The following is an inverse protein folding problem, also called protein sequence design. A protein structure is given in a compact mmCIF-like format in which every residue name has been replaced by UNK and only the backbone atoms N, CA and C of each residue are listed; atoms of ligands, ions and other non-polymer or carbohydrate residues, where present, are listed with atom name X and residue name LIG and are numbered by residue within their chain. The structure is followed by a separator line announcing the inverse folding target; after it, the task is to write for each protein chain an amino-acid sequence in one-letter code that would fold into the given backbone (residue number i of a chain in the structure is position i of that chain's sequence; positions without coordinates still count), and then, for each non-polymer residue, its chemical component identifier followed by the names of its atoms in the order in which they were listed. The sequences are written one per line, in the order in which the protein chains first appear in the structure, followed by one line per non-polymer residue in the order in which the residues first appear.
data_IF_964081883540
#
_entry.id   IF_964081883540
#
_cell.length_a   1.000
_cell.length_b   1.000
_cell.length_c   1.000
_cell.angle_alpha   90.00
_cell.angle_beta   90.00
_cell.angle_gamma   90.00
#
_symmetry.space_group_name_H-M   'P 1'
#
loop_
_entity.id
_entity.type
_entity.pdbx_description
1 polymer ?
#
# COMPACT_ATOMS: atom_id res chain seq x y z
N UNK A 1 -1.56 23.92 -24.38
CA UNK A 1 -3.06 24.18 -23.76
C UNK A 1 -3.27 23.13 -22.62
N UNK A 2 -2.46 23.36 -21.44
CA UNK A 2 -2.54 22.65 -20.24
C UNK A 2 -3.86 22.73 -19.87
N UNK A 3 -4.61 21.32 -19.91
CA UNK A 3 -5.82 20.97 -18.91
C UNK A 3 -5.58 21.46 -17.95
N UNK A 4 -6.83 21.70 -17.59
CA UNK A 4 -6.72 21.95 -16.09
C UNK A 4 -7.67 20.68 -15.46
N UNK A 5 -6.70 19.79 -14.40
CA UNK A 5 -6.75 18.59 -14.00
C UNK A 5 -8.67 19.05 -13.36
N UNK A 6 -9.61 18.44 -13.38
CA UNK A 6 -11.00 18.69 -12.56
C UNK A 6 -10.31 18.16 -11.74
N UNK A 7 -10.65 18.90 -10.10
CA UNK A 7 -10.27 18.37 -8.52
C UNK A 7 -11.09 17.11 -8.74
N UNK A 8 -10.04 16.00 -8.67
CA UNK A 8 -10.74 14.56 -8.32
C UNK A 8 -11.77 14.95 -7.10
N UNK A 9 -13.25 14.76 -6.48
CA UNK A 9 -13.31 15.06 -5.68
C UNK A 9 -12.92 14.17 -4.60
N UNK A 10 -12.76 15.00 -3.55
CA UNK A 10 -11.96 14.31 -2.47
C UNK A 10 -12.55 13.86 -1.44
N UNK A 11 -12.69 13.02 -1.14
CA UNK A 11 -13.84 11.76 -0.46
C UNK A 11 -13.96 11.72 1.14
N UNK A 12 -14.29 12.93 1.94
CA UNK A 12 -13.48 13.38 3.25
C UNK A 12 -13.48 12.10 4.04
N UNK A 13 -14.77 11.06 3.90
CA UNK A 13 -14.92 9.73 4.70
C UNK A 13 -14.24 8.60 4.22
N UNK A 14 -13.24 8.57 3.28
CA UNK A 14 -12.48 7.79 3.13
C UNK A 14 -11.09 7.62 2.98
N UNK A 15 -11.03 9.81 3.30
CA UNK A 15 -9.70 9.62 4.11
C UNK A 15 -9.56 9.84 5.49
N UNK A 16 -10.98 9.98 6.26
CA UNK A 16 -11.18 9.62 7.64
C UNK A 16 -10.90 7.97 8.01
N UNK A 17 -11.42 7.80 7.32
CA UNK A 17 -11.77 6.25 7.27
C UNK A 17 -9.97 5.63 6.87
N UNK A 18 -9.38 5.52 6.49
CA UNK A 18 -7.76 5.52 6.18
C UNK A 18 -7.08 5.69 7.29
N UNK A 19 -7.62 7.08 7.89
CA UNK A 19 -6.55 7.68 8.87
C UNK A 19 -7.53 6.68 10.83
N UNK A 20 -8.42 6.29 10.39
CA UNK A 20 -8.82 5.56 11.46
C UNK A 20 -8.33 4.60 11.19
N UNK A 21 -8.36 3.50 10.10
CA UNK A 21 -7.31 2.25 9.98
C UNK A 21 -5.71 2.12 10.41
N UNK A 22 -5.43 3.38 10.11
CA UNK A 22 -3.39 3.61 10.47
C UNK A 22 -3.85 3.73 12.03
N UNK A 23 -4.62 4.49 12.47
CA UNK A 23 -4.25 4.63 13.95
C UNK A 23 -4.52 3.47 14.47
N UNK A 24 -5.50 2.05 14.37
CA UNK A 24 -5.77 1.07 14.38
C UNK A 24 -4.73 0.42 14.75
N UNK A 25 -3.75 0.21 13.70
CA UNK A 25 -2.55 -0.70 13.49
C UNK A 25 -1.33 -0.21 14.23
N UNK A 26 -1.56 1.15 14.29
CA UNK A 26 -0.67 1.81 15.52
C UNK A 26 -0.89 1.30 16.83
N UNK A 27 -2.06 1.65 17.43
CA UNK A 27 -2.23 0.72 18.59
C UNK A 27 -2.38 -0.80 18.87
N UNK A 28 -2.58 -1.59 17.80
CA UNK A 28 -2.27 -2.92 17.99
C UNK A 28 -0.39 -3.22 17.96
N UNK A 29 0.47 -2.17 17.51
CA UNK A 29 1.46 -2.73 17.49
C UNK A 29 2.58 -2.06 18.76
N UNK A 30 1.77 -1.15 19.63
CA UNK A 30 1.59 -0.14 20.81
C UNK A 30 1.22 -1.38 22.25
N UNK A 31 0.96 -2.98 21.58
CA UNK A 31 0.71 -3.69 23.12
C UNK A 31 -0.34 -3.35 23.76
N UNK A 32 -1.22 -2.33 23.65
CA UNK A 32 -2.20 -1.84 24.35
C UNK A 32 -3.27 -2.95 24.07
N UNK A 33 -4.17 -3.17 25.52
CA UNK A 33 -5.43 -4.29 25.46
C UNK A 33 -6.47 -3.89 24.75
N UNK A 34 -6.57 -2.62 24.25
CA UNK A 34 -7.78 -2.00 23.64
C UNK A 34 -7.15 -2.36 21.62
N UNK A 35 -5.76 -2.79 21.48
CA UNK A 35 -5.57 -3.08 20.19
C UNK A 35 -6.11 -3.98 19.62
N UNK A 36 -6.33 -5.07 20.24
CA UNK A 36 -7.06 -6.63 19.98
C UNK A 36 -8.07 -6.15 18.70
N UNK A 37 -6.95 -7.05 17.05
CA UNK A 37 -7.96 -6.53 16.44
C UNK A 37 -7.60 -5.46 15.28
N UNK A 38 -6.71 -4.35 15.65
CA UNK A 38 -6.34 -3.52 14.82
C UNK A 38 -5.21 -3.73 13.38
N UNK A 39 -5.25 -4.90 13.73
CA UNK A 39 -3.94 -5.95 11.86
C UNK A 39 -5.33 -5.45 10.86
N UNK A 40 -6.71 -5.32 11.52
CA UNK A 40 -7.79 -5.21 10.16
C UNK A 40 -7.50 -3.80 9.78
N UNK A 41 -6.87 -2.76 10.49
CA UNK A 41 -6.53 -1.54 9.97
C UNK A 41 -5.86 -1.91 8.38
N UNK A 42 -5.21 -2.57 8.38
CA UNK A 42 -4.33 -2.93 6.76
C UNK A 42 -4.81 -3.42 5.78
N UNK A 43 -6.35 -4.44 6.30
CA UNK A 43 -7.17 -4.78 5.14
C UNK A 43 -7.94 -3.91 4.66
N UNK A 44 -8.76 -2.84 5.74
CA UNK A 44 -9.82 -1.96 5.29
C UNK A 44 -8.67 -0.67 4.72
N UNK A 45 -7.34 -0.52 4.60
CA UNK A 45 -6.08 0.22 4.19
C UNK A 45 -6.16 -0.41 2.63
N UNK A 46 -5.82 -1.54 2.35
CA UNK A 46 -5.97 -1.93 0.67
C UNK A 46 -7.07 -2.21 0.68
N UNK A 47 -8.36 -2.25 0.96
CA UNK A 47 -9.89 -2.27 0.12
C UNK A 47 -9.76 -0.60 -0.20
N UNK A 48 -9.86 0.04 0.77
CA UNK A 48 -9.94 1.53 0.26
C UNK A 48 -8.67 2.18 -0.98
N UNK A 49 -7.66 1.55 -0.63
CA UNK A 49 -6.65 1.80 -2.08
C UNK A 49 -7.29 1.31 -3.29
N UNK A 50 -7.26 -0.16 -3.58
CA UNK A 50 -8.00 -0.70 -4.48
C UNK A 50 -9.11 0.12 -5.14
N UNK A 51 -10.44 0.49 -3.64
CA UNK A 51 -11.88 1.17 -4.69
C UNK A 51 -11.30 2.60 -5.36
N UNK A 52 -10.48 3.02 -4.80
CA UNK A 52 -9.84 4.78 -4.85
C UNK A 52 -8.90 4.65 -6.60
N UNK A 53 -8.06 3.38 -6.50
CA UNK A 53 -7.07 3.11 -8.07
C UNK A 53 -8.37 2.57 -9.34
N UNK A 54 -9.19 1.91 -8.81
CA UNK A 54 -9.68 1.58 -9.52
C UNK A 54 -11.24 2.59 -10.22
N UNK A 55 -11.56 3.34 -8.67
CA UNK A 55 -12.27 4.25 -9.35
C UNK A 55 -11.26 5.66 -10.31
N UNK A 56 -10.11 5.79 -9.90
CA UNK A 56 -9.38 6.95 -10.85
C UNK A 56 -9.09 6.17 -12.34
N UNK A 57 -8.63 4.84 -12.62
CA UNK A 57 -8.31 4.10 -13.76
C UNK A 57 -10.10 3.82 -14.72
N UNK A 58 -10.65 3.76 -14.05
CA UNK A 58 -12.07 3.85 -15.13
C UNK A 58 -12.34 4.73 -15.21
N UNK A 59 -11.88 6.11 -14.40
CA UNK A 59 -12.29 7.83 -15.21
C UNK A 59 -11.82 7.61 -16.16
N UNK A 60 -9.96 7.92 -15.86
CA UNK A 60 -9.19 8.24 -17.06
C UNK A 60 -9.54 7.08 -17.98
N UNK A 61 -9.74 5.95 -18.03
CA UNK A 61 -10.08 5.20 -19.11
C UNK A 61 -11.07 5.27 -20.32
N UNK A 62 -12.30 6.01 -19.68
CA UNK A 62 -13.59 7.23 -20.04
C UNK A 62 -13.28 8.16 -20.46
N UNK A 63 -12.21 9.20 -20.01
CA UNK A 63 -12.02 10.30 -20.79
C UNK A 63 -11.02 10.25 -21.81
N UNK A 64 -10.04 9.35 -21.79
CA UNK A 64 -9.02 9.53 -22.73
C UNK A 64 -8.98 8.12 -23.46
N UNK A 65 -10.05 7.04 -23.35
CA UNK A 65 -9.28 5.72 -24.10
C UNK A 65 -8.60 4.79 -23.97
N UNK A 66 -7.59 5.44 -22.80
CA UNK A 66 -6.41 4.58 -22.15
C UNK A 66 -5.95 5.29 -21.28
N UNK A 67 -5.47 4.48 -20.33
CA UNK A 67 -4.73 5.03 -18.73
C UNK A 67 -3.16 5.61 -19.33
N UNK A 68 -2.64 6.70 -18.37
CA UNK A 68 -1.13 6.78 -18.57
C UNK A 68 -0.46 6.84 -17.61
N UNK A 69 0.41 5.32 -17.33
CA UNK A 69 1.19 4.95 -16.39
C UNK A 69 2.01 5.93 -16.12
N UNK A 70 2.61 6.53 -16.68
CA UNK A 70 3.86 7.63 -15.83
C UNK A 70 3.26 8.80 -15.52
N UNK A 71 1.81 9.62 -15.60
CA UNK A 71 1.59 10.47 -15.02
C UNK A 71 1.19 9.93 -13.59
N UNK A 72 0.34 8.47 -13.52
CA UNK A 72 0.26 7.93 -12.50
C UNK A 72 1.33 8.08 -11.55
N UNK A 73 2.17 7.18 -11.65
CA UNK A 73 3.29 7.20 -10.67
C UNK A 73 4.44 8.51 -10.90
N UNK A 74 3.68 9.37 -11.46
CA UNK A 74 4.78 10.47 -11.37
C UNK A 74 3.80 11.12 -10.52
N UNK A 75 2.74 11.49 -9.93
CA UNK A 75 2.02 11.93 -9.43
C UNK A 75 2.35 11.04 -7.70
N UNK A 76 2.46 9.98 -7.77
CA UNK A 76 2.46 9.41 -6.59
C UNK A 76 4.23 9.06 -5.79
N UNK A 77 5.16 9.05 -6.96
CA UNK A 77 6.61 9.56 -6.41
C UNK A 77 6.39 10.57 -5.70
N UNK A 78 5.94 11.74 -6.40
CA UNK A 78 6.17 12.92 -5.58
C UNK A 78 5.76 13.82 -4.15
N UNK A 79 4.51 12.58 -3.86
CA UNK A 79 3.70 12.01 -2.36
C UNK A 79 4.60 11.17 -1.72
N UNK A 80 5.42 10.09 -2.35
CA UNK A 80 5.91 9.42 -1.56
C UNK A 80 6.88 9.60 -0.94
N UNK A 81 7.74 9.55 -2.17
CA UNK A 81 9.37 9.81 -1.96
C UNK A 81 9.86 10.55 -0.91
N UNK A 82 9.84 11.80 -1.10
CA UNK A 82 9.87 12.57 -0.02
C UNK A 82 9.89 12.50 1.65
N UNK A 83 8.61 11.32 2.10
CA UNK A 83 8.39 11.05 3.17
C UNK A 83 9.19 9.33 3.46
N UNK A 84 9.23 9.10 2.28
CA UNK A 84 10.21 7.69 2.19
C UNK A 84 11.30 7.75 2.88
N UNK A 85 12.04 8.93 1.83
CA UNK A 85 13.11 9.52 2.05
C UNK A 85 13.72 9.85 3.20
N UNK A 86 12.92 10.69 3.74
CA UNK A 86 12.77 11.44 5.15
C UNK A 86 12.92 9.90 6.51
N UNK A 87 12.02 8.93 6.10
CA UNK A 87 11.60 8.09 7.36
C UNK A 87 12.83 7.11 6.88
N UNK A 88 13.45 6.88 6.07
CA UNK A 88 14.96 5.80 6.04
C UNK A 88 15.92 6.72 6.43
N UNK A 89 16.23 7.48 6.09
CA UNK A 89 17.03 8.42 6.24
C UNK A 89 17.43 8.87 8.06
N UNK A 90 16.05 9.68 8.04
CA UNK A 90 16.03 9.64 9.65
C UNK A 90 16.20 8.67 10.64
N UNK A 91 15.78 7.59 10.56
CA UNK A 91 15.88 6.02 10.70
C UNK A 91 17.18 5.40 10.78
N UNK A 92 18.35 5.92 10.15
CA UNK A 92 19.35 5.16 9.44
C UNK A 92 20.60 5.95 10.52
N UNK A 93 20.20 8.00 10.58
CA UNK A 93 20.95 8.89 11.22
C UNK A 93 20.38 7.85 12.88
N UNK A 94 19.38 7.73 13.24
CA UNK A 94 19.44 7.59 14.60
C UNK A 94 20.08 6.43 15.15
N UNK A 95 19.84 5.26 13.96
CA UNK A 95 20.22 4.31 14.17
C UNK A 95 22.02 4.71 14.35
N UNK A 96 22.58 5.01 13.36
CA UNK A 96 24.06 4.95 13.75
C UNK A 96 24.22 6.06 14.90
N UNK A 97 23.37 7.08 15.32
CA UNK A 97 24.09 7.63 16.90
C UNK A 97 22.97 7.02 18.54
N UNK A 98 22.37 5.49 17.90
CA UNK A 98 21.87 5.15 19.01
C UNK A 98 22.08 3.73 19.00
N UNK A 99 22.02 3.02 18.22
CA UNK A 99 22.68 1.66 17.86
C UNK A 99 23.33 1.42 16.61
N UNK A 100 24.37 1.72 16.98
CA UNK A 100 25.45 1.39 15.97
C UNK A 100 25.68 -0.01 15.43
N UNK A 101 25.50 -1.15 16.06
CA UNK A 101 25.32 -2.60 16.20
C UNK A 101 24.42 -2.59 15.37
N UNK A 102 23.05 -1.82 14.73
CA UNK A 102 21.78 -2.56 14.40
C UNK A 102 21.93 -2.21 13.02
N UNK A 103 23.05 -0.94 12.24
CA UNK A 103 23.76 -0.85 11.00
C UNK A 103 23.56 -1.91 9.97
N UNK A 104 24.39 -2.82 9.98
CA UNK A 104 24.26 -3.76 8.61
C UNK A 104 22.65 -4.45 8.45
N UNK A 105 21.99 -4.96 9.19
CA UNK A 105 20.65 -5.51 9.56
C UNK A 105 19.62 -4.03 8.50
N UNK A 106 19.80 -3.24 9.14
CA UNK A 106 19.61 -1.73 9.23
C UNK A 106 19.42 -1.29 7.81
N UNK A 107 20.57 -1.78 6.95
CA UNK A 107 21.03 -1.49 5.13
C UNK A 107 20.36 -2.18 4.43
N UNK A 108 20.14 -3.75 4.92
CA UNK A 108 19.36 -4.57 3.65
C UNK A 108 17.96 -4.08 3.43
N UNK A 109 17.30 -4.08 5.15
CA UNK A 109 15.61 -3.45 5.11
C UNK A 109 15.87 -2.18 4.15
N UNK A 110 16.95 -1.30 4.11
CA UNK A 110 16.75 0.16 3.66
C UNK A 110 16.98 0.07 2.49
N UNK A 111 17.59 -0.72 1.07
CA UNK A 111 17.94 -0.91 0.32
C UNK A 111 15.92 -1.57 0.10
N UNK A 112 15.71 -2.90 0.04
CA UNK A 112 15.05 -3.27 -0.09
C UNK A 112 13.57 -2.12 -0.04
N UNK A 113 13.29 -1.54 1.19
CA UNK A 113 12.47 -0.31 1.03
C UNK A 113 12.57 0.71 0.01
N UNK A 114 13.33 1.21 -0.26
CA UNK A 114 13.93 2.21 -1.32
C UNK A 114 13.22 1.28 -2.84
N UNK A 115 13.76 0.03 -2.96
CA UNK A 115 13.53 -0.15 -3.94
C UNK A 115 11.83 -1.00 -4.31
N UNK A 116 11.12 -1.04 -3.39
CA UNK A 116 9.90 -0.98 -2.57
C UNK A 116 9.62 -3.12 -2.98
N UNK A 117 10.54 -3.51 -2.57
CA UNK A 117 10.51 -4.80 -2.31
C UNK A 117 10.70 -5.65 -0.87
N UNK A 118 10.39 -4.67 0.12
CA UNK A 118 10.55 -4.91 1.33
C UNK A 118 9.33 -6.00 1.69
N UNK A 119 8.60 -6.35 1.35
CA UNK A 119 7.46 -7.23 1.26
C UNK A 119 8.38 -8.43 1.31
N UNK A 120 9.14 -8.82 -0.36
CA UNK A 120 9.58 -10.01 -0.90
C UNK A 120 11.19 -10.41 0.17
N UNK A 121 11.80 -8.89 0.63
CA UNK A 121 12.77 -9.22 1.26
C UNK A 121 12.31 -9.54 2.76
N UNK A 122 11.55 -9.47 3.22
CA UNK A 122 11.05 -10.05 4.49
C UNK A 122 10.76 -11.33 4.45
N UNK A 123 9.76 -12.15 3.39
CA UNK A 123 9.13 -13.31 3.45
C UNK A 123 10.73 -14.46 3.32
N UNK A 124 11.95 -13.50 2.27
CA UNK A 124 13.04 -14.49 2.26
C UNK A 124 13.73 -14.69 3.40
N UNK A 125 13.51 -13.77 4.03
CA UNK A 125 14.08 -13.68 5.85
C UNK A 125 13.47 -14.66 6.88
N UNK A 126 12.19 -14.78 6.31
CA UNK A 126 11.44 -15.90 7.43
C UNK A 126 10.80 -15.15 8.80
N UNK A 127 11.01 -13.44 7.93
CA UNK A 127 10.12 -12.16 8.81
C UNK A 127 8.59 -12.06 8.82
N UNK A 128 7.98 -12.67 9.91
CA UNK A 128 6.36 -12.64 10.00
C UNK A 128 6.17 -11.47 10.61
N UNK A 129 5.34 -10.48 9.57
CA UNK A 129 4.38 -9.51 9.92
C UNK A 129 3.49 -9.57 12.04
N UNK A 130 2.93 -10.65 11.96
CA UNK A 130 2.44 -10.96 13.05
C UNK A 130 3.26 -11.72 14.26
N UNK A 131 4.41 -11.61 14.05
CA UNK A 131 5.56 -12.00 15.24
C UNK A 131 5.78 -10.76 16.21
N UNK A 132 6.13 -11.19 17.50
CA UNK A 132 6.08 -10.02 17.65
C UNK A 132 7.65 -9.67 17.37
N UNK A 133 7.93 -8.22 17.63
CA UNK A 133 9.05 -7.81 17.04
C UNK A 133 10.50 -8.28 17.91
N UNK A 134 11.37 -9.31 17.22
CA UNK A 134 12.52 -9.63 17.95
C UNK A 134 13.63 -9.01 16.81
N UNK A 135 14.42 -8.28 17.26
CA UNK A 135 15.43 -8.02 16.63
C UNK A 135 15.27 -6.28 16.46
N UNK A 136 16.14 -5.83 15.72
CA UNK A 136 16.11 -4.38 15.04
C UNK A 136 14.99 -4.17 13.80
N UNK A 137 14.05 -4.32 14.13
CA UNK A 137 12.64 -4.04 12.94
C UNK A 137 12.24 -2.71 12.12
N UNK A 138 13.38 -2.14 12.11
CA UNK A 138 12.90 -0.43 12.38
C UNK A 138 12.24 -0.43 10.83
N UNK A 139 12.24 -0.58 9.66
CA UNK A 139 11.58 -0.34 8.75
C UNK A 139 10.61 -1.40 7.99
N UNK A 140 10.23 -2.30 9.05
CA UNK A 140 9.38 -3.58 8.80
C UNK A 140 7.77 -3.21 7.91
N UNK A 141 7.64 -2.11 8.53
CA UNK A 141 6.21 -1.10 8.20
C UNK A 141 6.35 -1.10 6.37
N UNK A 142 7.28 -1.08 5.96
CA UNK A 142 7.14 -0.62 4.48
C UNK A 142 6.82 -1.57 3.93
N UNK A 143 7.13 -3.36 4.10
CA UNK A 143 6.12 -4.86 3.37
C UNK A 143 5.03 -3.58 2.70
N UNK A 144 3.99 -3.56 3.75
CA UNK A 144 2.58 -2.69 3.13
C UNK A 144 2.93 -1.65 1.84
N UNK A 145 3.61 -0.95 2.06
CA UNK A 145 3.75 0.27 0.95
C UNK A 145 4.31 -0.64 -0.52
N UNK A 146 5.45 -1.40 -0.27
CA UNK A 146 5.91 -2.39 -1.20
C UNK A 146 4.91 -2.81 -1.73
N UNK A 147 3.95 -3.71 -1.35
CA UNK A 147 2.89 -4.56 -1.81
C UNK A 147 1.82 -3.47 -2.31
N UNK A 148 1.72 -2.44 -2.05
CA UNK A 148 0.42 -1.19 -2.33
C UNK A 148 1.68 -1.17 -3.60
N UNK A 149 2.61 -0.71 -4.21
CA UNK A 149 3.21 -0.05 -5.23
C UNK A 149 2.88 -1.31 -6.74
N UNK A 150 3.21 -2.56 -5.71
CA UNK A 150 3.51 -3.61 -6.79
C UNK A 150 1.70 -4.13 -7.24
N UNK A 151 0.67 -3.80 -6.79
CA UNK A 151 -0.68 -3.33 -6.60
C UNK A 151 -1.05 -2.89 -8.04
N UNK A 152 -0.28 -1.64 -7.46
CA UNK A 152 -0.67 -0.30 -8.24
C UNK A 152 0.30 -0.54 -9.41
N UNK A 153 1.09 -1.08 -10.02
CA UNK A 153 1.48 -1.54 -11.37
C UNK A 153 0.76 -2.73 -11.62
N UNK A 154 0.44 -3.98 -11.34
CA UNK A 154 -0.29 -4.92 -11.85
C UNK A 154 -1.83 -4.17 -12.50
N UNK A 155 -2.15 -3.98 -10.90
CA UNK A 155 -3.89 -3.54 -11.47
C UNK A 155 -4.42 -2.94 -12.44
N UNK A 156 -4.10 -1.90 -13.04
CA UNK A 156 -4.36 -0.81 -14.13
C UNK A 156 -4.17 -2.15 -15.51
N UNK A 157 -3.16 -3.03 -15.51
CA UNK A 157 -3.31 -4.09 -16.72
C UNK A 157 -4.87 -4.55 -16.76
N UNK A 158 -4.66 -5.16 -15.21
CA UNK A 158 -6.06 -5.89 -15.05
C UNK A 158 -7.34 -5.31 -15.32
N UNK A 159 -7.69 -4.10 -14.77
CA UNK A 159 -9.14 -3.33 -15.22
C UNK A 159 -8.71 -2.70 -16.40
N UNK A 160 -7.65 -2.85 -17.27
CA UNK A 160 -7.82 -2.74 -19.06
C UNK A 160 -8.11 -4.11 -18.96
N UNK A 161 -7.81 -5.06 -19.19
CA UNK A 161 -7.98 -6.31 -19.53
C UNK A 161 -9.36 -6.95 -19.87
N UNK A 162 -9.72 -6.35 -18.80
CA UNK A 162 -11.50 -7.13 -18.33
C UNK A 162 -12.13 -5.85 -18.41
N UNK A 163 -11.73 -4.53 -18.37
CA UNK A 163 -12.53 -3.20 -19.14
C UNK A 163 -12.94 -3.59 -20.58
N UNK A 164 -11.66 -3.36 -21.00
CA UNK A 164 -11.79 -3.71 -22.78
C UNK A 164 -12.83 -4.82 -23.11
N UNK A 165 -12.57 -6.43 -22.30
CA UNK A 165 -13.11 -7.57 -22.73
C UNK A 165 -14.61 -8.12 -22.47
N UNK A 166 -14.64 -7.46 -20.99
CA UNK A 166 -15.77 -7.78 -20.41
C UNK A 166 -16.67 -6.12 -20.02
N UNK A 167 -16.03 -5.03 -20.38
CA UNK A 167 -17.18 -3.76 -19.55
C UNK A 167 -16.56 -3.53 -18.01
N UNK A 168 -17.54 -2.55 -17.94
CA UNK A 168 -17.41 -2.19 -16.15
C UNK A 168 -18.07 -3.31 -16.01
N UNK A 169 -19.25 -3.92 -15.94
CA UNK A 169 -20.17 -4.98 -15.56
C UNK A 169 -19.25 -5.98 -15.39
N UNK A 170 -18.27 -7.04 -16.34
CA UNK A 170 -17.53 -7.60 -15.81
C UNK A 170 -16.36 -7.43 -14.71
N UNK A 171 -15.94 -6.07 -14.85
CA UNK A 171 -14.88 -6.20 -13.69
C UNK A 171 -15.73 -6.45 -12.24
N UNK A 172 -16.87 -5.57 -12.44
CA UNK A 172 -17.51 -5.49 -11.02
C UNK A 172 -17.90 -7.05 -10.47
N UNK A 173 -18.41 -8.26 -11.65
CA UNK A 173 -18.75 -9.57 -11.01
C UNK A 173 -17.38 -10.16 -11.13
N UNK A 174 -16.09 -9.84 -11.03
CA UNK A 174 -15.73 -10.70 -11.42
C UNK A 174 -14.60 -10.18 -10.16
N UNK A 175 -14.71 -9.14 -9.74
CA UNK A 175 -13.77 -8.19 -8.40
C UNK A 175 -15.13 -8.66 -6.95
N UNK A 176 -16.17 -9.12 -7.52
CA UNK A 176 -17.04 -9.39 -6.44
C UNK A 176 -17.28 -11.05 -6.20
N UNK A 177 -17.00 -11.77 -7.19
CA UNK A 177 -16.83 -13.23 -7.28
C UNK A 177 -15.24 -13.55 -6.61
N UNK A 178 -14.43 -13.00 -6.56
CA UNK A 178 -13.19 -13.41 -6.08
C UNK A 178 -12.78 -12.79 -4.87
N UNK A 179 -13.81 -11.51 -4.12
CA UNK A 179 -14.26 -11.23 -3.00
C UNK A 179 -14.53 -12.23 -2.34
N UNK A 180 -15.91 -12.52 -2.94
CA UNK A 180 -16.41 -14.17 -1.79
C UNK A 180 -15.98 -15.17 -2.02
N UNK A 181 -15.07 -15.70 -3.27
CA UNK A 181 -14.11 -16.63 -2.69
C UNK A 181 -13.27 -16.80 -2.09
N UNK A 182 -12.73 -15.29 -2.39
CA UNK A 182 -11.83 -14.58 -0.59
C UNK A 182 -12.21 -15.60 0.84
N UNK A 183 -13.17 -14.60 1.22
CA UNK A 183 -14.65 -14.98 2.38
C UNK A 183 -14.79 -16.12 2.78
N UNK A 184 -14.69 -16.79 1.20
CA UNK A 184 -15.08 -18.50 1.74
C UNK A 184 -13.92 -18.62 1.98
N UNK A 185 -13.23 -19.08 1.24
CA UNK A 185 -11.77 -19.44 1.66
C UNK A 185 -10.91 -19.21 3.06
N UNK A 186 -11.29 -17.82 3.46
CA UNK A 186 -10.61 -17.48 5.03
C UNK A 186 -11.53 -18.08 6.23
N UNK A 187 -12.87 -18.43 5.68
CA UNK A 187 -14.05 -19.48 6.79
C UNK A 187 -13.55 -21.06 6.87
N UNK A 188 -12.44 -21.36 6.63
CA UNK A 188 -12.12 -22.43 6.31
C UNK A 188 -11.25 -23.13 6.98
#
# INVERSE_FOLDING_TARGET
MKATYSTTQRIAGIDGLRAIAVIAVMVFHADYDVGRGGYLGVDVFFVISGFLITGILLRELRRDGAISFADFFERRARRILPAMLAVIGGTALACQLLRPDALPALGNDAIASLLMLANWHFVLNGISYFEKFEGYRMLEHFWSLALEEQFYMAWPLVVLAIATRWGRSGLGFISATLALASAAWMGW
#
